data_IF_057364211061
#
_entry.id   IF_057364211061
#
_cell.length_a   1.000
_cell.length_b   1.000
_cell.length_c   1.000
_cell.angle_alpha   90.00
_cell.angle_beta   90.00
_cell.angle_gamma   90.00
#
_symmetry.space_group_name_H-M   'P 1'
#
loop_
_entity.id
_entity.type
_entity.pdbx_description
1 polymer ?
#
# COMPACT_ATOMS: atom_id res chain seq x y z
N UNK A 1 22.72 18.14 -16.55
CA UNK A 1 22.24 16.68 -16.92
C UNK A 1 20.62 16.79 -16.67
N UNK A 2 19.72 16.43 -18.12
CA UNK A 2 18.67 16.43 -18.33
C UNK A 2 17.71 15.86 -17.40
N UNK A 3 17.25 16.51 -16.28
CA UNK A 3 16.14 16.07 -15.70
C UNK A 3 14.93 15.28 -16.84
N UNK A 4 14.88 14.01 -16.92
CA UNK A 4 13.68 13.53 -17.56
C UNK A 4 12.54 13.75 -16.54
N UNK A 5 11.58 14.16 -16.71
CA UNK A 5 10.34 14.04 -16.42
C UNK A 5 9.94 12.55 -16.08
N UNK A 6 10.40 11.78 -15.16
CA UNK A 6 9.95 10.22 -15.10
C UNK A 6 8.41 10.52 -14.55
N UNK A 7 7.76 9.90 -15.60
CA UNK A 7 6.26 9.53 -15.48
C UNK A 7 5.75 8.91 -14.37
N UNK A 8 4.97 9.21 -14.11
CA UNK A 8 4.15 8.46 -12.89
C UNK A 8 3.72 6.74 -13.52
N UNK A 9 3.77 5.59 -12.63
CA UNK A 9 3.88 4.48 -13.28
C UNK A 9 2.10 4.21 -13.58
N UNK A 10 1.98 3.74 -14.99
CA UNK A 10 0.34 3.03 -15.26
C UNK A 10 0.26 1.86 -14.15
N UNK A 11 -0.64 2.15 -13.56
CA UNK A 11 -1.68 0.49 -12.64
C UNK A 11 -2.58 -0.01 -13.44
N UNK A 12 -2.00 -1.05 -13.56
CA UNK A 12 -3.02 -1.88 -14.08
C UNK A 12 -3.63 -2.86 -13.27
N UNK A 13 -4.84 -3.34 -13.44
CA UNK A 13 -5.29 -4.61 -13.47
C UNK A 13 -5.34 -5.60 -14.26
N UNK A 14 -5.16 -7.08 -13.75
CA UNK A 14 -5.38 -8.14 -13.89
C UNK A 14 -5.62 -9.12 -13.11
N UNK A 15 -6.65 -10.56 -13.72
CA UNK A 15 -7.10 -11.52 -12.90
C UNK A 15 -5.83 -12.52 -12.78
N UNK A 16 -5.06 -12.79 -12.11
CA UNK A 16 -3.80 -13.54 -11.87
C UNK A 16 -4.31 -15.39 -11.61
N UNK A 17 -4.08 -16.23 -12.31
CA UNK A 17 -4.73 -17.39 -12.81
C UNK A 17 -3.74 -18.05 -11.36
N UNK A 18 -2.40 -17.90 -11.73
CA UNK A 18 -1.32 -18.25 -10.85
C UNK A 18 -1.61 -18.39 -9.62
N UNK A 19 -1.89 -17.28 -9.42
CA UNK A 19 -1.68 -16.87 -7.59
C UNK A 19 -3.31 -17.45 -7.10
N UNK A 20 -4.03 -17.50 -7.31
CA UNK A 20 -5.32 -18.68 -7.30
C UNK A 20 -5.77 -19.77 -7.19
N UNK A 21 -4.54 -20.43 -8.53
CA UNK A 21 -4.84 -21.91 -8.34
C UNK A 21 -3.82 -22.12 -7.33
N UNK A 22 -2.45 -21.45 -6.52
CA UNK A 22 -1.72 -21.95 -5.79
C UNK A 22 -2.78 -21.62 -4.35
N UNK A 23 -3.00 -20.53 -4.33
CA UNK A 23 -4.26 -20.81 -3.02
C UNK A 23 -5.05 -21.48 -2.76
N UNK A 24 -5.93 -21.95 -3.63
CA UNK A 24 -6.98 -23.10 -3.72
C UNK A 24 -6.42 -24.13 -3.13
N UNK A 25 -4.74 -24.60 -4.05
CA UNK A 25 -4.21 -26.20 -3.67
C UNK A 25 -4.11 -26.19 -2.11
N UNK A 26 -3.67 -24.59 -1.82
CA UNK A 26 -3.49 -24.73 -0.39
C UNK A 26 -3.93 -24.87 0.82
N UNK A 27 -5.40 -24.19 0.20
CA UNK A 27 -7.12 -24.32 0.88
C UNK A 27 -7.20 -25.50 1.13
N UNK A 28 -7.43 -26.10 -0.10
CA UNK A 28 -7.61 -27.63 0.16
C UNK A 28 -7.13 -28.32 0.62
N UNK A 29 -5.86 -28.55 1.00
CA UNK A 29 -4.78 -29.01 1.77
C UNK A 29 -5.13 -28.80 3.17
N UNK A 30 -5.86 -27.39 3.58
CA UNK A 30 -5.54 -27.32 4.87
C UNK A 30 -7.37 -27.33 5.39
N UNK A 31 -8.50 -27.32 4.46
CA UNK A 31 -9.78 -27.03 4.86
C UNK A 31 -10.60 -28.23 4.31
N UNK A 32 -10.30 -29.40 3.50
CA UNK A 32 -10.99 -30.43 3.22
C UNK A 32 -11.69 -29.98 2.20
N UNK A 33 -12.72 -29.44 1.50
CA UNK A 33 -13.57 -29.33 0.59
C UNK A 33 -13.20 -27.93 0.13
N UNK A 34 -12.86 -28.03 -1.18
CA UNK A 34 -12.68 -25.93 -1.45
C UNK A 34 -13.45 -25.81 -1.66
N UNK A 35 -13.77 -24.34 -1.65
CA UNK A 35 -14.55 -23.18 -1.69
C UNK A 35 -14.73 -23.49 -3.51
N UNK A 36 -15.54 -23.35 -4.03
CA UNK A 36 -15.47 -23.71 -5.82
C UNK A 36 -15.45 -22.60 -6.15
N UNK A 37 -14.15 -22.17 -7.00
CA UNK A 37 -13.22 -20.61 -8.01
C UNK A 37 -14.51 -20.43 -8.89
N UNK A 38 -14.93 -19.83 -9.02
CA UNK A 38 -15.62 -19.23 -9.82
C UNK A 38 -14.76 -18.84 -11.49
N UNK A 39 -15.60 -18.42 -12.45
CA UNK A 39 -15.07 -18.87 -13.87
C UNK A 39 -14.15 -17.54 -13.83
N UNK A 40 -13.41 -17.79 -14.89
CA UNK A 40 -11.96 -16.86 -15.34
C UNK A 40 -12.97 -15.47 -15.61
N UNK A 41 -13.93 -15.49 -16.54
CA UNK A 41 -14.54 -14.61 -17.05
C UNK A 41 -15.20 -13.99 -15.45
N UNK A 42 -15.48 -14.77 -14.36
CA UNK A 42 -15.77 -13.66 -13.21
C UNK A 42 -14.69 -12.96 -12.53
N UNK A 43 -13.57 -13.57 -12.57
CA UNK A 43 -12.56 -13.17 -11.94
C UNK A 43 -11.96 -11.68 -12.96
N UNK A 44 -11.89 -11.72 -14.16
CA UNK A 44 -11.02 -10.73 -14.72
C UNK A 44 -12.38 -9.96 -14.97
N UNK A 45 -14.33 -10.04 -14.77
CA UNK A 45 -15.07 -9.08 -14.23
C UNK A 45 -14.69 -8.14 -13.32
N UNK A 46 -14.05 -8.56 -12.10
CA UNK A 46 -13.82 -8.45 -10.81
C UNK A 46 -12.55 -7.15 -11.38
N UNK A 47 -11.41 -7.64 -11.97
CA UNK A 47 -10.42 -6.57 -12.55
C UNK A 47 -10.63 -5.58 -12.54
N UNK A 48 -11.54 -5.52 -13.88
CA UNK A 48 -11.81 -4.79 -14.91
C UNK A 48 -12.93 -3.61 -14.37
N UNK A 49 -13.54 -4.32 -13.31
CA UNK A 49 -14.49 -3.56 -12.37
C UNK A 49 -13.37 -2.51 -11.41
N UNK A 50 -12.36 -3.19 -10.60
CA UNK A 50 -11.27 -2.52 -9.83
C UNK A 50 -10.54 -1.30 -10.81
N UNK A 51 -10.34 -1.49 -11.78
CA UNK A 51 -9.11 -0.98 -12.48
C UNK A 51 -10.52 0.60 -13.15
N UNK A 52 -11.58 0.21 -13.29
CA UNK A 52 -12.48 1.57 -13.49
C UNK A 52 -12.95 2.48 -12.66
N UNK A 53 -13.04 1.51 -10.70
CA UNK A 53 -13.24 2.37 -9.93
C UNK A 53 -11.69 3.16 -9.48
N UNK A 54 -10.63 2.61 -9.87
CA UNK A 54 -9.41 3.11 -9.90
C UNK A 54 -8.83 4.47 -10.42
N UNK A 55 -9.38 4.12 -11.72
CA UNK A 55 -9.07 5.86 -13.13
C UNK A 55 -9.25 6.52 -12.52
N UNK A 56 -10.61 7.07 -12.12
CA UNK A 56 -10.78 8.59 -11.67
C UNK A 56 -9.73 9.21 -10.95
N UNK A 57 -9.32 8.68 -10.11
CA UNK A 57 -8.22 9.08 -8.80
C UNK A 57 -6.90 8.32 -8.73
N UNK A 58 -6.91 7.53 -9.87
CA UNK A 58 -5.55 6.75 -9.68
C UNK A 58 -4.17 7.68 -9.79
N UNK A 59 -3.87 8.81 -11.41
CA UNK A 59 -3.05 9.24 -11.60
C UNK A 59 -3.00 10.62 -10.61
N UNK A 60 -4.15 10.87 -10.16
CA UNK A 60 -3.74 11.99 -9.14
C UNK A 60 -3.27 11.27 -7.34
N UNK A 61 -3.33 10.26 -7.08
CA UNK A 61 -2.77 9.68 -5.80
C UNK A 61 -1.83 9.06 -6.40
N UNK A 62 -1.19 8.53 -7.42
CA UNK A 62 0.20 7.85 -7.29
C UNK A 62 1.23 9.07 -7.56
N UNK A 63 0.70 10.25 -8.05
CA UNK A 63 1.35 11.63 -8.59
C UNK A 63 1.55 12.22 -7.17
N UNK A 64 0.53 12.69 -6.10
CA UNK A 64 0.63 13.17 -5.13
C UNK A 64 1.68 12.58 -3.88
N UNK A 65 1.55 10.92 -4.15
CA UNK A 65 2.48 10.01 -3.40
C UNK A 65 3.92 10.64 -3.64
N UNK A 66 4.21 10.64 -5.10
CA UNK A 66 5.26 10.74 -5.69
C UNK A 66 6.23 12.16 -4.47
N UNK A 67 4.87 13.64 -4.70
CA UNK A 67 5.01 14.12 -4.34
C UNK A 67 5.49 14.39 -3.13
N UNK A 68 4.41 14.39 -2.19
CA UNK A 68 4.17 14.53 -0.49
C UNK A 68 5.80 13.55 -0.13
N UNK A 69 6.17 12.24 -0.58
CA UNK A 69 7.41 11.29 0.31
C UNK A 69 8.18 12.05 -0.29
N UNK A 70 8.49 13.12 -1.55
CA UNK A 70 9.66 13.13 -2.42
C UNK A 70 10.36 11.35 -2.91
N UNK A 71 9.54 10.72 -3.10
CA UNK A 71 10.09 9.34 -3.51
C UNK A 71 9.77 9.16 -4.96
N UNK A 72 9.79 8.13 -5.54
CA UNK A 72 9.68 7.96 -7.39
C UNK A 72 9.87 6.50 -7.51
N UNK A 73 8.54 5.56 -8.13
CA UNK A 73 8.60 4.57 -8.61
C UNK A 73 9.76 4.32 -9.42
N UNK A 74 10.06 2.90 -10.24
CA UNK A 74 11.80 2.21 -10.43
C UNK A 74 10.90 1.83 -11.92
N UNK A 75 9.34 1.21 -11.38
CA UNK A 75 8.49 0.29 -12.81
C UNK A 75 7.97 1.75 -13.56
N UNK A 76 7.60 1.43 -14.47
CA UNK A 76 7.05 2.09 -15.24
C UNK A 76 5.55 2.04 -15.32
N UNK A 77 5.36 0.70 -14.57
CA UNK A 77 3.96 -0.09 -14.43
C UNK A 77 3.68 -0.36 -13.19
N UNK A 78 2.74 -0.63 -12.74
CA UNK A 78 2.57 -1.54 -11.26
C UNK A 78 1.27 -2.66 -11.97
N UNK A 79 1.36 -3.38 -11.99
CA UNK A 79 0.76 -4.25 -12.17
C UNK A 79 -0.13 -5.09 -10.80
N UNK A 80 -1.30 -4.86 -10.69
CA UNK A 80 -2.30 -4.87 -9.66
C UNK A 80 -3.19 -6.42 -9.74
N UNK A 81 -2.51 -7.58 -9.05
CA UNK A 81 -2.96 -8.56 -9.43
C UNK A 81 -4.17 -9.10 -8.65
N UNK A 82 -4.79 -9.40 -9.04
CA UNK A 82 -6.64 -9.69 -8.19
C UNK A 82 -6.55 -11.23 -8.26
N UNK A 83 -6.82 -11.75 -6.98
CA UNK A 83 -6.89 -13.13 -6.53
C UNK A 83 -7.91 -13.57 -5.67
N UNK A 84 -8.74 -14.46 -5.86
CA UNK A 84 -9.45 -14.99 -4.28
C UNK A 84 -8.62 -15.10 -3.59
N UNK A 85 -8.51 -15.58 -2.33
CA UNK A 85 -8.17 -16.05 -1.03
C UNK A 85 -7.20 -15.26 -0.47
N UNK A 86 -6.65 -14.13 -0.88
CA UNK A 86 -5.79 -12.91 -0.43
C UNK A 86 -6.59 -11.71 -0.01
N UNK A 87 -5.66 -11.57 1.26
CA UNK A 87 -5.27 -9.87 1.37
C UNK A 87 -5.13 -8.62 0.46
N UNK A 88 -4.81 -7.51 0.96
CA UNK A 88 -3.83 -7.18 0.22
C UNK A 88 -2.38 -7.20 0.65
N UNK A 89 -1.45 -6.97 -0.71
CA UNK A 89 -0.17 -7.20 -0.19
C UNK A 89 0.02 -6.09 -1.30
N UNK A 90 1.76 -5.39 -1.10
CA UNK A 90 2.42 -4.67 -1.62
C UNK A 90 3.23 -5.07 -3.06
N UNK A 91 3.99 -6.23 -2.78
CA UNK A 91 5.31 -7.01 -3.47
C UNK A 91 5.06 -8.49 -3.48
N UNK A 92 4.62 -9.07 -4.63
CA UNK A 92 3.98 -8.25 -5.71
C UNK A 92 2.54 -7.60 -5.31
N UNK A 93 1.95 -6.54 -6.20
CA UNK A 93 0.96 -6.08 -5.53
C UNK A 93 -0.40 -7.05 -6.00
N UNK A 94 -0.93 -7.11 -4.82
CA UNK A 94 -2.16 -8.29 -4.74
C UNK A 94 -3.15 -7.64 -4.10
N UNK A 95 -4.35 -7.79 -4.92
CA UNK A 95 -5.81 -7.62 -4.02
C UNK A 95 -6.51 -8.67 -4.00
N UNK A 96 -7.11 -8.90 -3.00
CA UNK A 96 -8.22 -9.35 -2.75
C UNK A 96 -9.75 -9.58 -4.05
N UNK A 97 -10.54 -10.45 -4.03
CA UNK A 97 -11.75 -9.97 -4.42
C UNK A 97 -13.02 -9.31 -3.80
N UNK A 98 -12.77 -8.99 -2.51
CA UNK A 98 -13.42 -8.73 -1.27
C UNK A 98 -14.22 -7.42 -1.96
N UNK A 99 -13.83 -6.62 -2.44
CA UNK A 99 -14.44 -5.01 -2.50
C UNK A 99 -15.58 -5.26 -2.79
N UNK A 100 -16.55 -4.52 -2.32
CA UNK A 100 -18.10 -3.81 -2.70
C UNK A 100 -18.05 -2.53 -2.88
N UNK A 101 -17.57 -1.55 -2.58
CA UNK A 101 -17.60 -0.34 -2.96
C UNK A 101 -16.11 0.26 -3.07
N UNK A 102 -16.30 1.17 -4.17
CA UNK A 102 -15.03 1.64 -4.72
C UNK A 102 -14.17 2.61 -3.58
N UNK A 103 -14.43 3.29 -2.52
CA UNK A 103 -13.69 3.41 -1.55
C UNK A 103 -13.06 2.74 -0.65
N UNK A 104 -14.01 1.56 -0.33
CA UNK A 104 -13.02 0.25 0.37
C UNK A 104 -11.65 -0.09 -0.99
N UNK A 105 -11.98 0.20 -1.67
CA UNK A 105 -10.43 -0.47 -2.89
C UNK A 105 -9.42 0.78 -3.06
N UNK A 106 -9.90 1.90 -2.90
CA UNK A 106 -8.77 3.22 -2.82
C UNK A 106 -7.98 3.18 -1.79
N UNK A 107 -8.89 3.02 -0.26
CA UNK A 107 -8.28 3.02 0.68
C UNK A 107 -6.60 1.89 0.77
N UNK A 108 -7.75 0.72 0.42
CA UNK A 108 -6.46 -0.32 0.82
C UNK A 108 -5.36 0.03 -0.46
N UNK A 109 -5.64 -0.07 -1.88
CA UNK A 109 -4.60 0.12 -3.09
C UNK A 109 -3.56 0.94 -2.76
N UNK A 110 -3.98 2.70 -2.39
CA UNK A 110 -3.36 3.87 -1.68
C UNK A 110 -2.58 3.42 -0.82
N UNK A 111 -2.46 2.40 0.01
CA UNK A 111 -1.54 1.86 1.44
C UNK A 111 -1.26 1.20 1.05
N UNK A 112 -1.02 -0.05 0.06
CA UNK A 112 -0.44 -0.71 -0.48
C UNK A 112 0.58 -0.31 -1.35
N UNK A 113 0.02 1.12 -2.26
CA UNK A 113 1.24 1.13 -3.15
C UNK A 113 2.31 2.40 -2.04
N UNK A 114 1.78 3.19 -0.72
CA UNK A 114 2.92 3.74 0.01
C UNK A 114 3.82 2.92 0.26
N UNK A 115 3.12 1.36 0.58
CA UNK A 115 3.98 0.33 1.11
C UNK A 115 5.40 0.08 0.16
N UNK A 116 4.80 -0.21 -1.06
CA UNK A 116 5.67 -0.28 -2.40
C UNK A 116 6.63 0.59 -2.91
N UNK A 117 6.25 2.49 -2.52
CA UNK A 117 6.97 3.52 -2.60
C UNK A 117 8.24 3.32 -1.75
N UNK A 118 7.66 2.95 -0.41
CA UNK A 118 8.91 3.07 0.76
C UNK A 118 9.66 2.14 0.35
N UNK A 119 9.14 0.91 0.17
CA UNK A 119 10.49 -0.46 -0.04
C UNK A 119 11.06 -0.39 -1.43
N UNK A 120 10.46 0.20 -2.57
CA UNK A 120 11.34 0.22 -3.66
C UNK A 120 12.55 1.67 -3.28
N UNK A 121 12.56 2.19 -2.57
CA UNK A 121 12.92 3.59 -2.63
C UNK A 121 14.20 3.26 -1.16
N UNK A 122 14.27 1.84 -0.39
CA UNK A 122 15.36 1.72 0.96
C UNK A 122 16.73 1.03 0.05
N UNK A 123 17.35 1.45 0.38
CA UNK A 123 18.60 0.31 -0.03
C UNK A 123 18.37 -0.75 0.22
N UNK A 124 19.28 -2.00 -0.36
CA UNK A 124 19.11 -3.09 -0.25
C UNK A 124 20.25 -4.11 0.80
N UNK A 125 19.87 -3.88 1.45
CA UNK A 125 19.60 -5.73 2.39
C UNK A 125 18.63 -5.70 3.21
N UNK A 126 17.32 -5.92 1.97
CA UNK A 126 15.92 -5.21 1.84
C UNK A 126 15.33 -5.67 3.48
N UNK A 127 15.33 -6.58 4.01
CA UNK A 127 14.76 -6.98 5.51
C UNK A 127 16.08 -5.68 6.51
N UNK A 128 16.87 -6.41 6.66
CA UNK A 128 17.24 -6.09 7.50
C UNK A 128 17.65 -4.44 8.27
N UNK A 129 17.98 -3.65 6.78
CA UNK A 129 18.37 -2.25 6.57
C UNK A 129 16.97 -1.39 7.11
N UNK A 130 16.10 -1.81 6.52
CA UNK A 130 14.45 -1.31 6.66
C UNK A 130 13.97 -1.28 7.73
N UNK A 131 14.33 -2.51 8.92
CA UNK A 131 13.87 -2.48 10.15
C UNK A 131 14.76 -1.41 11.23
N UNK A 132 16.08 -1.56 10.54
CA UNK A 132 17.18 -0.54 11.26
C UNK A 132 16.53 0.59 11.28
N UNK A 133 16.24 1.03 10.29
CA UNK A 133 15.93 2.24 9.42
C UNK A 133 14.37 3.13 10.64
N UNK A 134 13.51 2.68 10.38
CA UNK A 134 12.14 2.29 11.01
C UNK A 134 12.20 2.28 12.60
N UNK A 135 13.18 1.17 13.11
CA UNK A 135 13.44 1.56 14.54
C UNK A 135 14.20 2.99 14.97
N UNK A 136 15.47 3.53 14.22
CA UNK A 136 16.07 4.11 14.27
C UNK A 136 14.95 5.80 14.49
N UNK A 137 13.85 5.72 13.77
CA UNK A 137 13.07 6.96 13.52
C UNK A 137 12.21 6.60 14.56
N UNK A 138 11.51 5.63 14.94
CA UNK A 138 10.13 5.69 15.54
C UNK A 138 10.61 4.63 16.91
N UNK A 139 11.76 4.03 17.36
CA UNK A 139 11.84 3.75 18.78
C UNK A 139 12.10 1.82 17.82
N UNK A 140 12.90 1.84 19.41
CA UNK A 140 13.06 0.01 19.24
C UNK A 140 11.81 -0.80 19.65
N UNK A 141 11.05 -0.23 20.58
CA UNK A 141 9.99 -1.15 21.40
C UNK A 141 8.92 -1.51 20.92
N UNK A 142 8.61 -0.79 19.03
CA UNK A 142 7.47 -1.69 18.48
C UNK A 142 7.54 -2.60 18.17
N UNK A 143 6.44 -3.68 17.68
CA UNK A 143 6.36 -4.59 16.75
C UNK A 143 6.33 -4.23 15.28
N UNK A 144 6.98 -5.37 14.72
CA UNK A 144 7.53 -5.19 13.22
C UNK A 144 6.09 -4.09 12.28
N UNK A 145 4.79 -4.90 12.22
CA UNK A 145 3.77 -4.20 11.65
C UNK A 145 3.45 -2.84 11.82
N UNK A 146 3.63 -2.27 13.51
CA UNK A 146 3.71 -1.52 13.81
C UNK A 146 4.60 -0.09 13.20
N UNK A 147 6.16 -0.65 12.85
CA UNK A 147 7.26 -0.15 12.72
C UNK A 147 6.45 0.89 11.30
N UNK A 148 6.38 -0.50 10.63
CA UNK A 148 5.93 -0.52 8.89
C UNK A 148 4.80 0.56 8.63
N UNK A 149 3.87 0.65 9.37
CA UNK A 149 2.58 0.89 8.92
C UNK A 149 2.99 2.48 9.45
N UNK A 150 3.77 3.53 10.57
CA UNK A 150 3.72 4.23 10.89
C UNK A 150 3.92 5.19 9.79
N UNK A 151 4.81 5.05 9.10
CA UNK A 151 5.64 5.77 8.08
C UNK A 151 4.46 6.05 7.11
N UNK A 152 3.42 4.93 6.88
CA UNK A 152 2.24 4.35 5.60
C UNK A 152 1.37 5.40 6.19
N UNK A 153 0.12 5.25 7.28
CA UNK A 153 -0.38 5.97 7.51
C UNK A 153 -0.30 7.61 7.98
N UNK A 154 0.97 7.98 8.01
CA UNK A 154 1.23 9.28 8.44
C UNK A 154 1.10 9.93 7.10
N UNK A 155 1.61 8.87 5.88
CA UNK A 155 1.52 9.31 4.28
C UNK A 155 -0.16 9.65 3.93
N UNK A 156 -0.56 8.52 4.54
CA UNK A 156 -2.20 8.25 4.31
C UNK A 156 -2.88 10.02 4.74
N UNK A 157 -2.47 9.76 5.93
CA UNK A 157 -3.39 10.89 6.43
C UNK A 157 -2.88 12.15 5.66
N UNK A 158 -1.27 12.28 5.19
CA UNK A 158 -1.24 13.72 4.85
C UNK A 158 -1.92 13.97 3.35
N UNK A 159 -1.96 13.15 2.62
CA UNK A 159 -2.34 12.53 1.43
C UNK A 159 -3.89 12.59 1.46
N UNK A 160 -4.94 12.31 2.45
CA UNK A 160 -6.27 12.27 2.73
C UNK A 160 -6.61 14.07 3.20
N UNK A 161 -5.81 14.43 3.67
CA UNK A 161 -5.90 15.72 4.54
C UNK A 161 -5.60 16.54 3.81
N UNK A 162 -4.17 16.81 3.34
CA UNK A 162 -3.78 17.85 2.74
C UNK A 162 -3.93 17.63 1.14
N UNK A 163 -3.86 17.12 0.24
CA UNK A 163 -3.96 16.74 -0.46
C UNK A 163 -5.17 17.15 -1.98
N UNK A 164 -5.88 16.01 -1.19
CA UNK A 164 -7.23 15.66 -1.71
C UNK A 164 -8.67 15.86 -1.18
N UNK A 165 -8.43 16.47 0.14
CA UNK A 165 -9.53 17.43 0.97
C UNK A 165 -10.74 15.93 1.21
N UNK A 166 -10.25 14.68 1.27
CA UNK A 166 -10.95 13.53 1.85
C UNK A 166 -10.97 12.99 2.70
N UNK A 167 -11.05 14.06 3.69
CA UNK A 167 -10.92 13.40 5.36
C UNK A 167 -12.20 12.18 5.44
N UNK A 168 -13.53 11.80 4.67
CA UNK A 168 -13.93 10.79 4.93
C UNK A 168 -13.03 9.20 4.35
N UNK A 169 -12.24 9.65 3.37
CA UNK A 169 -11.62 8.48 3.44
C UNK A 169 -10.44 7.98 4.74
N UNK A 170 -9.69 8.63 5.23
CA UNK A 170 -9.07 8.70 6.44
C UNK A 170 -9.94 7.96 7.51
N UNK A 171 -11.18 8.03 7.92
CA UNK A 171 -12.44 7.74 9.01
C UNK A 171 -12.59 6.42 7.95
N UNK A 172 -12.47 6.18 7.24
CA UNK A 172 -12.96 4.73 6.60
C UNK A 172 -11.92 4.30 6.88
N UNK A 173 -10.51 4.15 6.63
CA UNK A 173 -9.50 3.34 6.78
C UNK A 173 -9.49 3.25 8.55
N UNK A 174 -8.97 4.11 8.95
CA UNK A 174 -9.20 3.77 10.46
C UNK A 174 -10.13 2.72 11.10
N UNK A 175 -11.91 3.22 10.68
CA UNK A 175 -12.88 2.47 11.09
C UNK A 175 -12.44 1.04 10.65
N UNK A 176 -12.18 0.04 9.31
CA UNK A 176 -11.83 -0.94 8.61
C UNK A 176 -10.78 -1.53 9.77
N UNK A 177 -9.96 -0.64 10.43
CA UNK A 177 -8.71 -1.79 11.13
C UNK A 177 -9.67 -2.29 12.24
N UNK A 178 -10.48 -1.05 13.26
CA UNK A 178 -10.86 -1.32 14.35
C UNK A 178 -12.36 -2.85 14.07
N UNK A 179 -12.20 -2.84 12.52
CA UNK A 179 -13.45 -4.12 12.72
C UNK A 179 -12.94 -4.92 12.56
N UNK A 180 -11.34 -5.17 12.11
CA UNK A 180 -10.30 -6.53 12.23
C UNK A 180 -9.57 -7.07 13.38
N UNK A 181 -9.71 -6.37 14.48
CA UNK A 181 -9.10 -6.00 15.47
C UNK A 181 -7.45 -6.55 15.52
N UNK A 182 -6.89 -5.46 14.65
CA UNK A 182 -5.54 -4.94 14.00
C UNK A 182 -4.56 -4.26 14.98
N UNK A 183 -4.49 -5.05 16.37
CA UNK A 183 -3.48 -4.03 16.72
C UNK A 183 -2.08 -3.24 16.91
N UNK A 184 -1.76 -3.89 15.79
CA UNK A 184 -0.17 -3.21 15.48
C UNK A 184 -0.45 -2.44 14.56
N UNK A 185 -1.80 -2.10 13.46
CA UNK A 185 -2.25 -1.50 12.77
C UNK A 185 -2.35 -0.16 13.75
N UNK A 186 -3.54 0.07 14.87
CA UNK A 186 -4.11 0.44 15.90
C UNK A 186 -3.17 1.28 16.35
N UNK A 187 -1.79 0.30 17.30
CA UNK A 187 -0.82 1.28 17.59
C UNK A 187 -0.16 2.20 16.74
N UNK A 188 -0.15 1.66 15.33
CA UNK A 188 0.71 3.05 14.09
C UNK A 188 0.04 3.99 14.19
N UNK A 189 -1.56 4.24 14.17
CA UNK A 189 -1.73 5.21 14.17
C UNK A 189 -2.04 5.74 15.47
N UNK A 190 -2.47 5.19 16.50
CA UNK A 190 -1.71 5.85 17.77
C UNK A 190 -0.68 6.88 18.09
N UNK A 191 0.32 6.15 17.13
CA UNK A 191 1.51 6.65 16.96
C UNK A 191 1.73 7.80 16.46
N UNK A 192 1.18 7.93 15.19
CA UNK A 192 0.87 9.29 14.32
C UNK A 192 0.42 10.38 15.06
N UNK A 193 -1.53 10.14 15.62
CA UNK A 193 -2.36 10.98 16.46
C UNK A 193 -0.86 11.54 17.19
N UNK A 194 -0.53 10.84 18.21
CA UNK A 194 0.41 11.60 18.94
C UNK A 194 1.48 12.07 18.45
N UNK A 195 2.40 11.98 17.62
CA UNK A 195 3.34 12.55 16.80
C UNK A 195 2.91 13.38 16.34
N UNK A 196 2.17 13.54 15.37
CA UNK A 196 1.67 14.35 14.27
C UNK A 196 2.12 14.25 13.30
N UNK A 197 1.38 13.51 12.37
CA UNK A 197 1.81 12.96 10.59
C UNK A 197 2.95 13.89 10.01
N UNK A 198 2.55 15.70 10.01
CA UNK A 198 3.37 16.18 9.43
C UNK A 198 4.97 15.99 10.20
N UNK A 199 5.45 15.91 11.34
CA UNK A 199 6.51 15.58 11.95
C UNK A 199 7.66 14.30 11.74
N UNK A 200 6.21 13.27 11.41
CA UNK A 200 6.97 12.01 10.50
C UNK A 200 6.89 12.37 8.96
N UNK A 201 6.43 12.48 8.54
CA UNK A 201 6.77 12.69 7.12
C UNK A 201 7.91 13.72 6.50
N UNK A 202 7.99 14.62 7.50
CA UNK A 202 9.11 15.68 7.40
C UNK A 202 10.53 15.14 7.62
N UNK A 203 10.45 14.49 8.87
CA UNK A 203 11.73 13.03 9.21
C UNK A 203 11.93 12.43 8.10
N UNK A 204 11.05 11.39 7.58
CA UNK A 204 11.41 10.89 6.22
C UNK A 204 11.61 11.01 5.10
N UNK A 205 11.03 12.93 4.84
CA UNK A 205 11.65 13.27 3.79
C UNK A 205 12.93 13.78 4.06
N UNK A 206 13.22 14.58 4.81
CA UNK A 206 14.92 14.79 5.22
C UNK A 206 15.72 13.54 5.03
N UNK A 207 15.55 12.33 5.52
CA UNK A 207 16.43 11.34 5.27
C UNK A 207 16.11 10.63 3.51
N UNK A 208 15.58 11.34 3.37
CA UNK A 208 15.49 10.52 1.64
C UNK A 208 16.38 11.42 1.02
N UNK A 209 16.17 13.17 1.51
CA UNK A 209 17.09 14.25 0.88
C UNK A 209 18.54 13.92 0.90
N UNK A 210 18.74 13.51 2.11
CA UNK A 210 20.15 13.53 3.18
C UNK A 210 20.82 12.22 2.11
N UNK A 211 19.81 10.87 1.98
CA UNK A 211 20.51 9.33 1.52
C UNK A 211 20.79 10.04 -0.73
N UNK A 212 19.87 10.90 -0.46
CA UNK A 212 20.46 11.35 -2.24
C UNK A 212 21.70 12.01 -2.48
N UNK A 213 21.68 13.10 -1.48
CA UNK A 213 22.87 13.78 -2.08
C UNK A 213 24.42 13.29 -1.33
N UNK A 214 24.68 11.91 -0.82
CA UNK A 214 25.59 11.07 -1.00
C UNK A 214 25.66 9.76 -1.84
N UNK A 215 25.05 10.57 -3.19
CA UNK A 215 25.06 8.87 -4.03
C UNK A 215 25.40 10.68 -5.29
#
# INVERSE_FOLDING_TARGET
MNGKSQSIPEVRFEYSFLLSDQASEGLNNLWGDGTPLHSFEYYTGIAAKYEKWWQPDGDTIVAALCQITGLQFYQNTIDVHVAPWFNAFSSPMVLGVMFKKKDDLIITLTHEIIHRLLTDNTTYDRHYDFLKLWKSMFGEDHAWNTLVHIPVHAFLQELYIDVLDRPDLLELDKKSLESLDAKEYIAAWEYVEKTGYKTITDKIRKHVKEQRSDR
#
